data_IF_228503690603
#
_entry.id   IF_228503690603
#
_cell.length_a   1.000
_cell.length_b   1.000
_cell.length_c   1.000
_cell.angle_alpha   90.00
_cell.angle_beta   90.00
_cell.angle_gamma   90.00
#
_symmetry.space_group_name_H-M   'P 1'
#
loop_
_entity.id
_entity.type
_entity.pdbx_description
1 polymer ?
#
# COMPACT_ATOMS: atom_id res chain seq x y z
N UNK A 1 -4.27 50.25 -14.89
CA UNK A 1 -3.65 49.36 -15.54
C UNK A 1 -2.39 48.40 -14.74
N UNK A 2 -3.18 48.60 -13.19
CA UNK A 2 -2.32 47.71 -11.92
C UNK A 2 -2.91 46.49 -11.41
N UNK A 3 -4.57 46.71 -11.30
CA UNK A 3 -4.82 45.51 -10.77
C UNK A 3 -4.77 44.49 -11.51
N UNK A 4 -5.26 44.18 -12.47
CA UNK A 4 -4.71 42.86 -12.91
C UNK A 4 -3.80 42.42 -13.37
N UNK A 5 -2.99 42.45 -13.25
CA UNK A 5 -1.70 41.56 -12.64
C UNK A 5 -1.55 41.32 -10.97
N UNK A 6 -1.96 41.86 -10.31
CA UNK A 6 -2.12 41.22 -9.03
C UNK A 6 -3.25 40.24 -9.00
N UNK A 7 -4.72 40.25 -9.60
CA UNK A 7 -5.51 39.51 -9.71
C UNK A 7 -4.95 38.07 -10.06
N UNK A 8 -4.07 38.46 -11.69
CA UNK A 8 -3.44 37.15 -11.95
C UNK A 8 -2.49 36.36 -11.45
N UNK A 9 -1.59 37.30 -10.86
CA UNK A 9 -0.66 36.68 -9.72
C UNK A 9 -1.78 36.01 -8.80
N UNK A 10 -2.81 36.24 -8.24
CA UNK A 10 -3.65 35.67 -7.02
C UNK A 10 -3.98 34.42 -7.60
N UNK A 11 -4.27 34.36 -9.15
CA UNK A 11 -5.12 33.26 -9.74
C UNK A 11 -3.72 32.16 -9.73
N UNK A 12 -2.82 32.47 -10.39
CA UNK A 12 -1.56 31.50 -10.14
C UNK A 12 -1.19 30.92 -8.67
N UNK A 13 -0.99 32.12 -7.70
CA UNK A 13 -0.77 31.55 -6.46
C UNK A 13 -1.98 30.50 -5.94
N UNK A 14 -3.34 30.96 -6.45
CA UNK A 14 -4.63 29.93 -6.02
C UNK A 14 -4.26 28.26 -7.01
N UNK A 15 -3.95 28.46 -7.74
CA UNK A 15 -3.43 26.92 -8.45
C UNK A 15 -2.15 26.52 -7.87
N UNK A 16 -1.03 27.38 -7.51
CA UNK A 16 0.30 26.75 -7.22
C UNK A 16 -0.57 25.91 -5.86
N UNK A 17 -1.20 26.17 -4.73
CA UNK A 17 -1.83 26.15 -3.32
C UNK A 17 -2.30 24.53 -4.01
N UNK A 18 -3.16 24.24 -4.78
CA UNK A 18 -3.73 23.37 -4.69
C UNK A 18 -3.03 22.02 -5.50
N UNK A 19 -1.72 22.27 -5.68
CA UNK A 19 -0.23 21.15 -5.86
C UNK A 19 -0.42 19.81 -4.47
N UNK A 20 -1.66 19.45 -4.25
CA UNK A 20 -1.49 18.36 -3.68
C UNK A 20 -1.65 17.01 -4.89
N UNK A 21 -0.64 16.93 -5.39
CA UNK A 21 -0.79 15.93 -6.73
C UNK A 21 -0.66 14.78 -5.72
N UNK A 22 -2.05 14.06 -5.88
CA UNK A 22 -2.61 13.15 -5.10
C UNK A 22 -1.12 12.06 -4.77
N UNK A 23 -1.10 11.68 -3.09
CA UNK A 23 -0.17 11.37 -2.40
C UNK A 23 -0.11 10.20 -3.23
N UNK A 24 0.47 9.10 -3.89
CA UNK A 24 0.17 7.89 -4.56
C UNK A 24 0.81 6.92 -3.30
N UNK A 25 -0.49 6.59 -2.54
CA UNK A 25 0.01 5.65 -1.49
C UNK A 25 0.71 4.52 -1.99
N UNK A 26 2.37 4.68 -1.17
CA UNK A 26 3.08 3.42 -1.16
C UNK A 26 2.16 2.49 -0.45
N UNK A 27 2.01 1.36 -1.87
CA UNK A 27 1.35 0.43 -1.18
C UNK A 27 2.39 -0.65 -0.30
N UNK A 28 2.25 -0.53 1.03
CA UNK A 28 2.85 -1.04 2.16
C UNK A 28 2.16 -2.32 2.94
N UNK A 29 2.79 -3.39 2.85
CA UNK A 29 2.04 -4.00 3.76
C UNK A 29 2.77 -4.02 5.21
N UNK A 30 1.80 -4.75 6.20
CA UNK A 30 2.65 -4.39 7.66
C UNK A 30 3.24 -5.06 8.11
N UNK A 31 4.03 -5.85 7.40
CA UNK A 31 4.68 -6.73 8.11
C UNK A 31 6.21 -6.19 8.22
N UNK A 32 6.96 -6.22 9.10
CA UNK A 32 8.18 -5.46 10.02
C UNK A 32 9.37 -6.52 8.98
N UNK A 33 9.03 -7.77 8.87
CA UNK A 33 10.08 -8.38 8.19
C UNK A 33 9.90 -8.09 6.90
N UNK A 34 9.45 -8.48 6.21
CA UNK A 34 9.31 -8.00 4.75
C UNK A 34 9.93 -6.76 3.76
N UNK A 35 11.35 -6.97 3.81
CA UNK A 35 11.84 -5.26 3.29
C UNK A 35 11.42 -5.39 1.59
N UNK A 36 11.15 -4.01 1.40
CA UNK A 36 10.99 -3.77 0.05
C UNK A 36 11.90 -4.34 -1.01
N UNK A 37 13.21 -4.98 -0.54
CA UNK A 37 14.13 -5.36 -1.27
C UNK A 37 14.54 -7.20 -1.22
N UNK A 38 13.21 -8.13 -0.61
CA UNK A 38 13.19 -8.81 -0.26
C UNK A 38 12.38 -9.71 -1.85
N UNK A 39 12.80 -10.63 -2.21
CA UNK A 39 12.41 -10.74 -3.67
C UNK A 39 11.04 -11.44 -3.75
N UNK A 40 9.83 -11.86 -2.45
CA UNK A 40 8.64 -11.88 -2.70
C UNK A 40 8.11 -10.79 -2.61
N UNK A 41 8.13 -9.89 -2.27
CA UNK A 41 8.20 -8.69 -1.60
C UNK A 41 6.73 -8.56 -2.40
N UNK A 42 6.28 -8.18 -3.60
CA UNK A 42 5.46 -8.27 -4.65
C UNK A 42 4.20 -8.78 -4.59
N UNK A 43 4.55 -10.57 -4.29
CA UNK A 43 3.96 -11.59 -4.19
C UNK A 43 3.04 -11.67 -3.18
N UNK A 44 4.22 -11.47 -1.59
CA UNK A 44 3.14 -10.89 -0.51
C UNK A 44 2.12 -9.87 -0.54
N UNK A 45 2.83 -8.89 -1.00
CA UNK A 45 1.85 -7.61 -1.15
C UNK A 45 0.46 -7.85 -2.06
N UNK A 46 0.50 -8.83 -3.04
CA UNK A 46 -0.82 -8.89 -4.01
C UNK A 46 -1.40 -10.05 -2.93
N UNK A 47 -0.86 -10.90 -2.16
CA UNK A 47 -1.37 -11.88 -1.28
C UNK A 47 -2.07 -11.19 -0.30
N UNK A 48 -1.31 -9.92 0.49
CA UNK A 48 -2.62 -9.37 1.49
C UNK A 48 -3.68 -8.54 1.07
N UNK A 49 -3.01 -7.67 0.06
CA UNK A 49 -4.13 -7.03 -0.97
C UNK A 49 -5.87 -8.46 -0.77
N UNK A 50 -5.58 -9.26 -1.63
CA UNK A 50 -6.12 -9.77 -1.82
C UNK A 50 -6.97 -10.75 -1.07
N UNK A 51 -6.36 -10.31 0.53
CA UNK A 51 -7.05 -10.59 2.17
C UNK A 51 -6.25 -12.07 1.95
N UNK A 52 -5.80 -12.65 1.12
CA UNK A 52 -6.05 -14.12 1.19
C UNK A 52 -5.01 -14.62 2.38
N UNK A 53 -3.93 -13.72 2.51
CA UNK A 53 -2.76 -13.65 3.81
C UNK A 53 -3.18 -12.61 4.87
N UNK A 54 -2.81 -12.37 6.17
CA UNK A 54 -3.21 -11.69 7.19
C UNK A 54 -2.12 -11.18 7.98
N UNK A 55 -0.95 -12.41 7.63
CA UNK A 55 0.08 -12.35 8.60
C UNK A 55 -0.29 -12.41 10.50
N UNK A 56 0.97 -12.48 11.30
CA UNK A 56 0.58 -12.90 12.51
C UNK A 56 0.34 -11.53 13.35
N UNK A 57 -0.32 -11.13 14.47
CA UNK A 57 -0.86 -10.18 15.09
C UNK A 57 0.49 -9.35 16.10
N UNK A 58 1.34 -10.02 15.93
CA UNK A 58 2.86 -9.05 16.18
C UNK A 58 3.59 -8.37 14.60
N UNK A 59 2.59 -8.17 13.78
CA UNK A 59 2.91 -7.20 12.85
C UNK A 59 4.07 -7.97 11.48
N UNK A 60 4.28 -9.45 11.58
CA UNK A 60 5.04 -10.56 11.17
C UNK A 60 4.56 -11.23 10.13
N UNK A 61 5.26 -11.43 9.10
CA UNK A 61 4.77 -12.39 7.80
C UNK A 61 5.47 -13.87 7.88
N UNK A 62 6.61 -13.72 8.52
CA UNK A 62 7.87 -14.94 8.42
C UNK A 62 7.95 -15.49 7.40
N UNK A 63 8.32 -15.08 6.12
CA UNK A 63 8.36 -15.27 5.03
C UNK A 63 9.59 -16.87 5.01
N UNK A 64 10.45 -17.17 5.90
CA UNK A 64 11.08 -18.02 5.88
C UNK A 64 10.90 -19.34 6.90
N UNK A 65 9.84 -18.96 7.11
CA UNK A 65 9.43 -20.33 8.04
C UNK A 65 8.37 -21.04 6.99
N UNK A 66 8.81 -22.65 7.60
CA UNK A 66 8.27 -23.32 7.10
C UNK A 66 6.29 -23.36 7.14
N UNK A 67 5.83 -23.70 5.41
CA UNK A 67 4.41 -23.24 5.72
C UNK A 67 4.24 -24.86 5.89
N UNK A 68 2.44 -24.89 6.86
CA UNK A 68 2.03 -26.07 7.59
C UNK A 68 0.97 -26.20 6.16
N UNK A 69 0.60 -27.53 6.05
CA UNK A 69 -0.34 -27.51 5.22
C UNK A 69 -1.52 -26.98 5.54
N UNK A 70 -2.14 -26.47 6.77
CA UNK A 70 -3.26 -26.05 7.18
C UNK A 70 -3.02 -24.67 6.87
N UNK A 71 -2.05 -23.82 6.95
CA UNK A 71 -1.86 -22.56 6.56
C UNK A 71 -2.12 -22.46 5.14
N UNK A 72 -1.40 -23.23 4.34
CA UNK A 72 -1.49 -23.54 2.85
C UNK A 72 -3.17 -23.54 2.58
N UNK A 73 -4.25 -24.18 3.55
CA UNK A 73 -5.48 -24.33 3.15
C UNK A 73 -5.96 -23.33 3.52
N UNK A 74 -5.74 -22.30 4.63
CA UNK A 74 -6.27 -21.34 5.29
C UNK A 74 -6.12 -20.23 4.38
N UNK A 75 -4.79 -20.26 3.20
CA UNK A 75 -5.07 -19.08 2.84
C UNK A 75 -5.85 -19.05 1.29
N UNK A 76 -5.90 -20.20 0.86
CA UNK A 76 -6.41 -20.48 -0.52
C UNK A 76 -8.25 -20.16 -0.01
N UNK A 77 -8.40 -20.62 1.43
CA UNK A 77 -9.86 -20.64 1.66
C UNK A 77 -10.02 -18.71 1.75
N UNK A 78 -8.79 -18.11 2.86
CA UNK A 78 -9.01 -16.82 3.01
C UNK A 78 -9.38 -16.02 1.31
N UNK A 79 -8.64 -16.53 0.01
CA UNK A 79 -8.76 -16.03 -0.98
C UNK A 79 -10.19 -16.48 -1.69
N UNK A 80 -10.76 -17.48 -1.55
CA UNK A 80 -12.16 -17.47 -2.09
C UNK A 80 -13.53 -16.80 -1.66
N UNK A 81 -13.29 -17.10 -0.41
CA UNK A 81 -13.85 -16.00 0.76
C UNK A 81 -13.74 -14.78 0.55
N UNK A 82 -12.92 -14.03 0.29
CA UNK A 82 -12.60 -12.89 0.38
C UNK A 82 -13.76 -11.52 -1.01
N UNK A 83 -14.30 -12.74 -1.63
CA UNK A 83 -14.99 -12.08 -2.66
C UNK A 83 -16.58 -12.72 -2.83
#
# INVERSE_FOLDING_TARGET
MKHWRKWFMFVIFLVFSFSNIGQAKADSIPFSDVPKTFWAYSEIQWAYEQKAIKGYPNGTFRPNDYLTEAQFVSMIFNYIYAH
#
